data_IF_482402371600
#
_entry.id   IF_482402371600
#
_cell.length_a   1.000
_cell.length_b   1.000
_cell.length_c   1.000
_cell.angle_alpha   90.00
_cell.angle_beta   90.00
_cell.angle_gamma   90.00
#
_symmetry.space_group_name_H-M   'P 1'
#
loop_
_entity.id
_entity.type
_entity.pdbx_description
1 polymer ?
#
# COMPACT_ATOMS: atom_id res chain seq x y z
N UNK A 1 63.90 -26.89 -0.01
CA UNK A 1 63.07 -25.32 -0.15
C UNK A 1 61.69 -25.70 -0.26
N UNK A 2 60.82 -25.14 0.04
CA UNK A 2 59.03 -24.88 -0.03
C UNK A 2 58.38 -25.69 -0.89
N UNK A 3 57.33 -26.44 -0.19
CA UNK A 3 56.35 -25.75 1.29
C UNK A 3 55.25 -26.51 0.54
N UNK A 4 54.40 -27.37 1.27
CA UNK A 4 52.76 -27.58 1.97
C UNK A 4 51.91 -26.77 0.50
N UNK A 5 51.61 -28.21 0.26
CA UNK A 5 49.76 -27.77 -0.56
C UNK A 5 48.97 -28.94 -0.41
N UNK A 6 48.51 -28.82 0.81
CA UNK A 6 47.63 -29.56 1.53
C UNK A 6 46.60 -28.83 2.49
N UNK A 7 45.34 -28.99 1.97
CA UNK A 7 44.54 -28.50 3.28
C UNK A 7 44.26 -26.93 2.93
N UNK A 8 43.82 -26.32 2.20
CA UNK A 8 43.27 -25.05 2.43
C UNK A 8 41.75 -25.03 1.41
N UNK A 9 41.48 -25.44 0.63
CA UNK A 9 39.73 -26.07 -0.44
C UNK A 9 38.22 -26.26 0.53
N UNK A 10 39.15 -27.00 1.24
CA UNK A 10 37.70 -27.04 2.32
C UNK A 10 36.99 -25.83 3.39
N UNK A 11 38.16 -25.25 3.89
CA UNK A 11 37.30 -24.47 4.47
C UNK A 11 36.48 -23.43 3.54
N UNK A 12 36.67 -22.81 2.47
CA UNK A 12 35.49 -21.86 1.97
C UNK A 12 34.61 -22.71 1.46
N UNK A 13 34.23 -24.29 1.71
CA UNK A 13 32.72 -24.37 1.40
C UNK A 13 32.22 -24.16 2.53
N UNK A 14 33.04 -24.33 4.07
CA UNK A 14 31.98 -24.13 5.13
C UNK A 14 32.04 -22.31 5.33
N UNK A 15 32.29 -21.76 4.27
CA UNK A 15 31.75 -20.17 4.55
C UNK A 15 30.63 -19.88 3.58
N UNK A 16 29.98 -20.91 2.55
CA UNK A 16 29.26 -20.36 2.50
C UNK A 16 27.31 -20.89 2.48
N UNK A 17 27.58 -21.83 3.77
CA UNK A 17 26.24 -22.77 4.26
C UNK A 17 25.81 -22.23 5.48
N UNK A 18 26.05 -21.06 5.92
CA UNK A 18 25.32 -19.99 6.78
C UNK A 18 24.03 -18.91 6.43
N UNK A 19 23.87 -18.71 5.65
CA UNK A 19 22.49 -18.25 4.98
C UNK A 19 21.81 -18.73 4.05
N UNK A 20 21.45 -20.27 4.62
CA UNK A 20 19.97 -20.53 4.27
C UNK A 20 18.97 -19.80 5.42
N UNK A 21 18.68 -18.87 5.70
CA UNK A 21 17.69 -18.93 6.74
C UNK A 21 16.44 -19.72 5.72
N UNK A 22 15.65 -19.89 6.42
CA UNK A 22 14.63 -20.58 6.11
C UNK A 22 13.17 -19.47 6.02
N UNK A 23 12.96 -19.25 4.52
CA UNK A 23 11.90 -18.21 3.75
C UNK A 23 10.94 -19.37 3.83
N UNK A 24 10.63 -19.68 5.33
CA UNK A 24 9.48 -20.73 5.48
C UNK A 24 8.06 -20.25 5.30
N UNK A 25 7.26 -19.27 4.10
CA UNK A 25 6.40 -18.83 3.86
C UNK A 25 5.33 -19.33 4.91
N UNK A 26 5.06 -19.21 6.16
CA UNK A 26 4.07 -19.50 7.22
C UNK A 26 2.80 -18.71 6.47
N UNK A 27 1.46 -18.98 6.25
CA UNK A 27 0.15 -18.74 6.34
C UNK A 27 -0.41 -18.25 6.83
N UNK A 28 -0.10 -18.13 8.47
CA UNK A 28 -0.74 -17.59 9.34
C UNK A 28 0.08 -16.54 10.58
N UNK A 29 1.39 -16.29 10.26
CA UNK A 29 2.21 -15.25 10.83
C UNK A 29 1.67 -14.05 10.33
N UNK A 30 0.93 -13.06 11.06
CA UNK A 30 0.93 -11.56 11.80
C UNK A 30 1.90 -11.04 10.08
N UNK A 31 0.93 -10.54 9.45
CA UNK A 31 2.26 -9.33 8.67
C UNK A 31 2.52 -8.62 9.52
N UNK A 32 4.14 -8.21 9.55
CA UNK A 32 4.90 -7.94 10.44
C UNK A 32 5.42 -6.83 9.56
N UNK A 33 3.86 -5.60 10.09
CA UNK A 33 3.72 -4.15 9.77
C UNK A 33 4.99 -3.47 10.13
N UNK A 34 6.60 -3.21 9.19
CA UNK A 34 7.44 -2.63 9.87
C UNK A 34 6.88 -1.51 10.05
N UNK A 35 5.57 -0.64 9.36
CA UNK A 35 5.64 1.06 9.81
C UNK A 35 5.27 1.14 10.61
N UNK A 36 5.29 2.25 11.62
CA UNK A 36 4.41 2.71 12.69
C UNK A 36 3.35 3.95 12.00
N UNK A 37 1.95 3.50 12.69
CA UNK A 37 0.88 4.39 12.37
C UNK A 37 1.05 5.90 11.98
N UNK A 38 2.00 6.07 12.62
CA UNK A 38 2.90 8.12 11.73
C UNK A 38 3.42 7.92 10.82
N UNK A 39 4.40 6.98 10.51
CA UNK A 39 5.10 6.22 8.93
C UNK A 39 3.86 6.28 8.08
N UNK A 40 2.92 5.34 8.47
CA UNK A 40 1.88 5.24 7.41
C UNK A 40 0.99 6.35 7.13
N UNK A 41 0.93 7.05 8.07
CA UNK A 41 -0.52 8.82 7.83
C UNK A 41 0.87 9.64 6.92
N UNK A 42 1.91 9.50 7.39
CA UNK A 42 3.32 10.60 6.46
C UNK A 42 3.48 10.17 5.20
N UNK A 43 3.52 8.58 4.96
CA UNK A 43 3.35 8.14 3.31
C UNK A 43 2.25 8.38 2.92
N UNK A 44 0.99 8.35 3.11
CA UNK A 44 -0.22 8.47 2.77
C UNK A 44 -0.49 10.13 2.77
N UNK A 45 0.26 11.39 3.43
CA UNK A 45 0.63 12.88 2.96
C UNK A 45 1.55 13.09 2.27
N UNK A 46 2.43 12.12 1.95
CA UNK A 46 3.23 11.81 0.62
C UNK A 46 2.22 11.83 -0.73
N UNK A 47 2.01 10.50 -0.69
CA UNK A 47 0.90 9.86 -2.07
C UNK A 47 -0.10 10.91 -2.21
N UNK A 48 -0.84 11.80 -1.25
CA UNK A 48 -1.64 12.72 -2.24
C UNK A 48 -1.14 14.00 -2.48
N UNK A 49 0.23 14.16 -2.55
CA UNK A 49 0.81 15.53 -2.88
C UNK A 49 1.52 15.08 -4.14
N UNK A 50 1.80 13.79 -3.96
CA UNK A 50 2.17 13.57 -5.45
C UNK A 50 0.95 13.54 -6.62
N UNK A 51 0.07 13.11 -6.02
CA UNK A 51 -0.85 12.45 -6.68
C UNK A 51 -1.66 13.77 -7.39
N UNK A 52 -1.66 15.05 -6.38
CA UNK A 52 -2.44 16.40 -6.56
C UNK A 52 -1.23 16.86 -7.21
N UNK A 53 0.00 17.06 -7.39
CA UNK A 53 1.14 17.60 -8.33
C UNK A 53 0.86 16.90 -9.74
N UNK A 54 0.26 15.82 -10.02
CA UNK A 54 0.08 15.34 -11.56
C UNK A 54 -1.20 15.18 -12.00
N UNK A 55 -1.94 16.77 -11.97
CA UNK A 55 -3.70 16.88 -12.38
C UNK A 55 -3.84 16.07 -14.05
N UNK A 56 -3.07 15.98 -14.78
CA UNK A 56 -2.79 15.31 -16.18
C UNK A 56 -3.11 14.31 -16.10
N UNK A 57 -2.45 13.10 -15.22
CA UNK A 57 -2.33 11.91 -15.03
C UNK A 57 -3.64 11.43 -14.22
N UNK A 58 -3.78 12.47 -12.67
CA UNK A 58 -5.02 12.04 -12.12
C UNK A 58 -6.25 13.13 -11.81
N UNK A 59 -6.58 13.64 -12.63
CA UNK A 59 -7.98 14.43 -12.22
C UNK A 59 -8.88 14.56 -11.64
N UNK A 60 -8.47 14.90 -10.62
CA UNK A 60 -9.68 15.06 -9.26
C UNK A 60 -10.60 15.61 -9.89
N UNK A 61 -12.15 14.82 -9.23
CA UNK A 61 -12.96 16.17 -9.66
C UNK A 61 -13.59 16.96 -8.34
N UNK A 62 -13.73 17.92 -8.61
CA UNK A 62 -13.88 18.94 -7.40
C UNK A 62 -15.09 18.37 -6.61
N UNK A 63 -15.09 17.84 -4.97
CA UNK A 63 -15.74 17.71 -4.00
C UNK A 63 -17.02 18.45 -4.11
N UNK A 64 -17.20 19.84 -4.03
CA UNK A 64 -18.02 20.66 -4.20
C UNK A 64 -19.06 20.80 -5.42
N UNK A 65 -18.23 20.93 -6.40
CA UNK A 65 -19.17 20.37 -8.06
C UNK A 65 -19.70 18.97 -8.15
N UNK A 66 -19.12 17.59 -7.35
CA UNK A 66 -19.51 16.15 -7.42
C UNK A 66 -20.40 16.04 -6.29
N UNK A 67 -21.13 16.89 -5.50
CA UNK A 67 -21.24 16.07 -3.95
C UNK A 67 -22.05 15.34 -3.82
N UNK A 68 -22.77 14.77 -4.64
CA UNK A 68 -23.73 13.73 -4.80
C UNK A 68 -22.77 12.32 -4.86
N UNK A 69 -21.66 11.90 -6.39
CA UNK A 69 -21.09 11.19 -6.68
C UNK A 69 -20.06 11.21 -5.17
N UNK A 70 -19.43 11.83 -4.70
CA UNK A 70 -18.86 11.74 -3.34
C UNK A 70 -19.85 10.92 -2.05
N UNK A 71 -21.21 11.97 -2.00
CA UNK A 71 -21.64 11.16 -0.61
C UNK A 71 -22.17 9.72 -0.77
N UNK A 72 -22.21 9.49 -2.32
CA UNK A 72 -22.65 8.09 -2.58
C UNK A 72 -21.00 7.18 -2.01
N UNK A 73 -19.86 7.57 -2.40
CA UNK A 73 -18.57 6.85 -1.86
C UNK A 73 -18.46 6.84 -0.53
N UNK A 74 -18.99 7.79 0.20
CA UNK A 74 -18.73 8.37 1.79
C UNK A 74 -19.69 7.09 2.02
N UNK A 75 -21.01 7.33 1.64
CA UNK A 75 -21.72 6.45 2.09
C UNK A 75 -21.17 4.83 2.30
N UNK A 76 -20.70 4.25 1.22
CA UNK A 76 -20.13 3.34 1.34
C UNK A 76 -18.71 2.69 1.80
N UNK A 77 -17.60 3.81 1.88
CA UNK A 77 -17.00 3.96 2.70
C UNK A 77 -17.18 3.33 4.36
N UNK A 78 -18.13 4.75 4.93
CA UNK A 78 -18.50 4.58 6.14
C UNK A 78 -19.38 2.88 6.37
N UNK A 79 -20.16 2.53 5.36
CA UNK A 79 -20.63 1.15 5.58
C UNK A 79 -19.78 0.08 5.71
N UNK A 80 -18.44 0.01 5.07
CA UNK A 80 -17.51 -0.91 5.52
C UNK A 80 -16.63 -0.76 7.05
N UNK A 81 -16.18 0.82 7.05
CA UNK A 81 -15.52 1.39 8.18
C UNK A 81 -16.13 0.78 9.20
N UNK A 82 -17.76 0.66 9.64
CA UNK A 82 -18.68 0.56 10.50
C UNK A 82 -19.48 -0.76 10.11
N UNK A 83 -18.21 -1.87 9.78
CA UNK A 83 -18.39 -3.04 9.18
C UNK A 83 -17.96 -3.88 10.71
N UNK A 84 -16.72 -3.52 11.42
CA UNK A 84 -16.35 -3.83 12.75
C UNK A 84 -15.18 -4.57 11.95
N UNK A 85 -14.67 -4.64 10.41
CA UNK A 85 -13.23 -5.99 9.99
C UNK A 85 -12.44 -4.75 9.34
N UNK A 86 -12.76 -3.48 9.76
CA UNK A 86 -11.47 -2.41 9.10
C UNK A 86 -10.52 -1.87 10.60
N UNK A 87 -8.83 -2.50 10.17
CA UNK A 87 -8.43 -2.57 11.19
C UNK A 87 -7.66 -0.62 10.98
N UNK A 88 -7.56 -0.12 12.08
CA UNK A 88 -6.87 1.28 11.81
C UNK A 88 -8.11 1.96 11.65
N UNK A 89 -9.36 1.74 11.38
CA UNK A 89 -10.59 2.19 11.16
C UNK A 89 -10.48 3.71 11.64
N UNK A 90 -9.87 3.93 13.09
CA UNK A 90 -9.99 4.96 13.95
C UNK A 90 -8.58 5.81 14.08
N UNK A 91 -7.64 5.00 13.56
CA UNK A 91 -5.83 5.62 14.09
C UNK A 91 -6.57 6.43 11.96
N UNK A 92 -6.68 6.08 11.24
CA UNK A 92 -6.79 7.08 9.49
C UNK A 92 -7.62 7.62 9.49
N UNK A 93 -7.37 9.12 8.83
CA UNK A 93 -8.34 9.91 8.70
C UNK A 93 -9.09 9.19 6.85
N UNK A 94 -9.86 8.55 6.88
CA UNK A 94 -10.43 8.24 6.02
C UNK A 94 -10.50 8.63 4.48
N UNK A 95 -10.26 9.14 3.46
CA UNK A 95 -10.47 9.89 2.64
C UNK A 95 -10.50 9.23 1.23
N UNK A 96 -11.69 9.71 0.47
CA UNK A 96 -11.93 9.01 -0.68
C UNK A 96 -11.62 9.91 -2.06
N UNK A 97 -11.58 10.19 -2.99
CA UNK A 97 -10.93 10.92 -3.72
C UNK A 97 -11.52 10.28 -5.39
N UNK A 98 -11.93 11.17 -5.83
CA UNK A 98 -12.84 10.97 -7.65
C UNK A 98 -11.75 11.19 -8.43
N UNK A 99 -11.04 10.07 -9.16
CA UNK A 99 -10.38 10.64 -10.52
C UNK A 99 -11.19 10.21 -11.83
N UNK A 100 -10.84 11.19 -12.38
CA UNK A 100 -12.04 11.57 -13.76
C UNK A 100 -11.27 10.67 -14.43
N UNK A 101 -11.27 9.45 -14.91
CA UNK A 101 -11.15 8.34 -16.16
C UNK A 101 -11.86 7.57 -16.41
N UNK A 102 -13.26 7.38 -17.36
CA UNK A 102 -14.07 6.28 -17.24
C UNK A 102 -13.36 5.08 -18.23
N UNK A 103 -11.82 5.28 -18.85
CA UNK A 103 -11.69 3.76 -19.34
C UNK A 103 -11.05 3.13 -18.52
N UNK A 104 -10.88 3.38 -17.21
CA UNK A 104 -10.11 3.20 -16.33
C UNK A 104 -11.07 1.97 -15.49
N UNK A 105 -11.08 0.88 -15.25
CA UNK A 105 -11.95 0.21 -14.46
C UNK A 105 -11.25 -0.52 -13.11
N UNK A 106 -10.68 0.77 -12.47
CA UNK A 106 -9.88 0.47 -11.16
C UNK A 106 -10.46 1.41 -10.06
N UNK A 107 -9.60 0.81 -8.78
CA UNK A 107 -9.97 1.66 -7.46
C UNK A 107 -9.17 1.22 -6.69
N UNK A 108 -8.17 2.27 -5.92
CA UNK A 108 -7.12 1.59 -5.14
C UNK A 108 -7.03 2.50 -3.65
N UNK A 109 -6.27 1.88 -2.61
CA UNK A 109 -6.08 2.55 -1.84
C UNK A 109 -4.57 2.47 -1.58
N UNK A 110 -4.17 3.91 -0.90
CA UNK A 110 -2.79 4.09 -0.04
C UNK A 110 -2.49 4.16 1.20
N UNK A 111 -1.62 4.55 1.79
CA UNK A 111 -1.45 4.33 2.82
C UNK A 111 -2.03 5.63 3.54
N UNK A 112 -2.38 5.49 4.97
CA UNK A 112 -3.23 6.70 5.78
C UNK A 112 -4.41 6.78 5.87
N UNK A 113 -5.08 5.73 5.11
CA UNK A 113 -6.44 5.75 5.04
C UNK A 113 -6.69 6.35 3.39
N UNK A 114 -5.98 6.90 2.77
CA UNK A 114 -6.04 7.39 1.27
C UNK A 114 -7.09 6.19 0.51
N UNK A 115 -8.17 6.45 -0.52
CA UNK A 115 -8.48 6.08 -1.36
C UNK A 115 -8.85 6.67 -2.54
N UNK A 116 -8.51 6.12 -3.72
CA UNK A 116 -8.94 6.83 -5.21
C UNK A 116 -9.78 5.87 -5.83
N UNK A 117 -10.61 6.31 -6.70
CA UNK A 117 -11.40 5.66 -7.82
C UNK A 117 -11.86 6.25 -8.57
N UNK A 118 -11.46 5.26 -10.00
CA UNK A 118 -11.89 6.12 -11.28
C UNK A 118 -13.44 6.07 -11.26
N UNK A 119 -13.60 7.56 -12.44
CA UNK A 119 -15.14 7.23 -12.65
C UNK A 119 -15.35 5.72 -13.62
N UNK A 120 -14.84 5.24 -14.19
CA UNK A 120 -15.10 4.33 -14.76
C UNK A 120 -15.61 3.05 -14.36
N UNK A 121 -15.33 2.66 -12.79
CA UNK A 121 -15.69 2.09 -11.98
C UNK A 121 -17.22 2.46 -11.09
N UNK A 122 -17.49 3.37 -11.63
CA UNK A 122 -18.26 4.76 -10.86
C UNK A 122 -20.03 3.99 -12.16
N UNK A 123 -19.38 4.12 -13.01
CA UNK A 123 -20.72 3.59 -14.23
C UNK A 123 -21.31 2.26 -14.12
N UNK A 124 -20.67 1.28 -13.42
CA UNK A 124 -20.87 0.04 -13.38
C UNK A 124 -21.35 -0.37 -12.09
#
# INVERSE_FOLDING_TARGET
MFSFVRLNKIKWIFLFSALTVVFSCDKNDKDVNIFSIEDDKALGEQLAQEIASDPTTYPILDRSKYATAYMHLDRIVNTILNSGKVTHKDDFVWEVSIINDDSTLNAFCGPGGKVYVYTGIIKY
#
